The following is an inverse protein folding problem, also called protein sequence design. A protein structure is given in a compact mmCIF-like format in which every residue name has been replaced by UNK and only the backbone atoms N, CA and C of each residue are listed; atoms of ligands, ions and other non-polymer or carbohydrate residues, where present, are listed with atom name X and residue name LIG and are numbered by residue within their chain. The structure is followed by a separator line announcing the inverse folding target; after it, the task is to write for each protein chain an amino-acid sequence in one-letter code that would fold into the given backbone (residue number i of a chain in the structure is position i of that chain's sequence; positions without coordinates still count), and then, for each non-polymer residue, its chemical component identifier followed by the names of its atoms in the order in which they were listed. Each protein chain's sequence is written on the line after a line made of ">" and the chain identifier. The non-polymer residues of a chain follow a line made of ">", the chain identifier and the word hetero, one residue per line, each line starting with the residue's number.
data_IF_223560726849
#
_entry.id   IF_223560726849
#
_cell.length_a   1.000
_cell.length_b   1.000
_cell.length_c   1.000
_cell.angle_alpha   90.00
_cell.angle_beta   90.00
_cell.angle_gamma   90.00
#
_symmetry.space_group_name_H-M   'P 1'
#
loop_
_entity.id
_entity.type
_entity.pdbx_description
1 polymer ?
#
# COMPACT_ATOMS: atom_id res chain seq x y z
N UNK A 1 14.05 15.69 -16.59
CA UNK A 1 13.81 14.13 -15.90
C UNK A 1 12.79 14.44 -15.46
N UNK A 2 11.70 13.03 -15.86
CA UNK A 2 10.05 12.95 -15.19
C UNK A 2 10.64 11.82 -14.28
N UNK A 3 9.54 12.66 -13.02
CA UNK A 3 9.73 11.55 -11.89
C UNK A 3 8.53 11.17 -11.46
N UNK A 4 7.82 10.44 -10.98
CA UNK A 4 6.90 9.65 -10.38
C UNK A 4 6.66 10.51 -8.82
N UNK A 5 5.75 11.41 -8.14
CA UNK A 5 5.31 11.80 -7.07
C UNK A 5 4.82 11.14 -6.01
N UNK A 6 5.38 9.89 -5.77
CA UNK A 6 4.75 8.89 -5.11
C UNK A 6 4.00 9.64 -3.57
N UNK A 7 4.33 10.39 -3.22
CA UNK A 7 4.25 10.97 -1.88
C UNK A 7 2.82 11.89 -2.37
N UNK A 8 2.93 12.46 -2.92
CA UNK A 8 1.62 13.03 -3.33
C UNK A 8 0.34 12.51 -3.83
N UNK A 9 1.06 11.83 -4.75
CA UNK A 9 -0.44 10.90 -5.42
C UNK A 9 -1.00 10.15 -4.08
N UNK A 10 -0.05 9.51 -3.05
CA UNK A 10 -0.29 8.63 -1.59
C UNK A 10 -1.30 9.82 -0.68
N UNK A 11 -1.12 10.91 -1.03
CA UNK A 11 -1.96 11.90 -0.07
C UNK A 11 -2.82 12.54 -0.34
N UNK A 12 -3.10 12.24 -1.89
CA UNK A 12 -4.06 12.71 -2.85
C UNK A 12 -5.65 12.78 -2.25
N UNK A 13 -6.28 13.85 -1.55
CA UNK A 13 -7.52 13.79 -0.84
C UNK A 13 -8.55 13.59 -2.05
N UNK A 14 -8.45 13.46 -3.63
CA UNK A 14 -8.87 12.92 -4.55
C UNK A 14 -8.90 11.43 -4.97
N UNK A 15 -8.09 10.97 -3.97
CA UNK A 15 -8.06 9.31 -4.22
C UNK A 15 -8.03 9.10 -3.26
N UNK A 16 -7.81 9.11 -2.21
CA UNK A 16 -7.78 8.47 -0.84
C UNK A 16 -8.62 9.75 0.40
N UNK A 17 -9.84 9.23 1.37
CA UNK A 17 -10.44 9.88 2.11
C UNK A 17 -9.31 9.76 3.48
N UNK A 18 -8.97 11.07 4.25
CA UNK A 18 -8.64 11.75 5.12
C UNK A 18 -7.04 10.88 4.28
N UNK A 19 -6.41 11.57 3.83
CA UNK A 19 -5.15 11.04 3.10
C UNK A 19 -3.76 10.80 4.40
N UNK A 20 -3.24 12.03 5.26
CA UNK A 20 -3.04 12.21 6.09
C UNK A 20 -3.19 11.25 7.32
N UNK A 21 -4.19 10.62 7.65
CA UNK A 21 -4.43 9.64 8.76
C UNK A 21 -3.94 8.13 8.61
N UNK A 22 -3.76 7.50 9.41
CA UNK A 22 -2.94 6.24 9.48
C UNK A 22 -4.62 5.88 9.49
N UNK A 23 -4.84 4.96 8.52
CA UNK A 23 -5.37 4.05 8.61
C UNK A 23 -5.68 2.55 7.61
N UNK A 24 -5.15 1.97 8.83
CA UNK A 24 -4.90 0.79 7.87
C UNK A 24 -5.82 -0.54 7.20
N UNK A 25 -7.05 0.10 8.19
CA UNK A 25 -8.37 -0.79 7.49
C UNK A 25 -8.73 -0.32 6.53
N UNK A 26 -8.28 1.07 5.60
CA UNK A 26 -8.38 0.77 3.88
C UNK A 26 -7.43 0.15 3.30
N UNK A 27 -7.07 -1.20 3.63
CA UNK A 27 -6.65 -1.99 2.76
C UNK A 27 -7.12 -3.72 2.92
N UNK A 28 -8.18 -3.47 4.22
CA UNK A 28 -8.64 -4.53 4.50
C UNK A 28 -9.70 -5.06 3.21
N UNK A 29 -9.82 -6.17 3.29
CA UNK A 29 -10.94 -6.71 1.52
C UNK A 29 -12.24 -7.14 2.43
N UNK A 30 -12.88 -6.30 2.69
CA UNK A 30 -14.35 -6.56 2.78
C UNK A 30 -14.94 -7.00 1.76
N UNK A 31 -16.03 -7.94 1.36
CA UNK A 31 -16.76 -8.58 0.48
C UNK A 31 -17.49 -7.28 -0.62
N UNK A 32 -17.50 -6.27 0.29
CA UNK A 32 -18.33 -4.92 -0.41
C UNK A 32 -17.56 -3.80 -0.82
N UNK A 33 -15.95 -3.53 -0.79
CA UNK A 33 -15.47 -2.04 -0.74
C UNK A 33 -13.83 -2.88 -1.99
N UNK A 34 -14.26 -4.10 -2.04
CA UNK A 34 -12.93 -4.58 -3.26
C UNK A 34 -13.34 -3.53 -5.04
N UNK A 35 -12.74 -2.24 -4.64
CA UNK A 35 -12.52 -1.38 -5.96
C UNK A 35 -12.62 -0.16 -5.70
N UNK A 36 -12.52 0.38 -4.08
CA UNK A 36 -12.92 1.71 -4.37
C UNK A 36 -11.77 2.63 -4.97
N UNK A 37 -10.70 1.98 -4.90
CA UNK A 37 -9.82 2.92 -4.92
C UNK A 37 -8.33 2.75 -6.19
N UNK A 38 -8.78 3.66 -7.52
CA UNK A 38 -7.16 3.60 -8.27
C UNK A 38 -6.21 2.71 -8.08
N UNK A 39 -5.68 1.71 -9.18
CA UNK A 39 -4.84 0.60 -8.65
C UNK A 39 -3.25 1.47 -8.89
N UNK A 40 -3.33 2.64 -9.70
CA UNK A 40 -2.33 3.63 -9.41
C UNK A 40 -2.31 4.46 -8.77
N UNK A 41 -3.50 5.09 -7.58
CA UNK A 41 -3.38 5.51 -6.72
C UNK A 41 -2.14 5.76 -5.99
N UNK A 42 -1.44 4.16 -5.54
CA UNK A 42 -0.58 3.84 -4.59
C UNK A 42 0.09 2.94 -5.45
N UNK A 43 1.39 3.16 -5.23
CA UNK A 43 2.66 2.11 -6.18
C UNK A 43 3.88 2.18 -5.48
N UNK A 44 3.71 1.35 -4.02
CA UNK A 44 4.89 1.71 -3.26
C UNK A 44 6.10 0.11 -3.94
N UNK A 45 6.06 -0.44 -4.87
CA UNK A 45 7.12 -1.14 -5.47
C UNK A 45 6.89 -0.85 -6.69
N UNK A 46 6.48 0.29 -7.50
CA UNK A 46 6.33 0.73 -8.69
C UNK A 46 5.49 -0.54 -9.60
N UNK A 47 5.13 -0.01 -11.01
CA UNK A 47 4.94 -0.78 -12.17
C UNK A 47 5.80 -0.71 -13.18
N UNK A 48 4.95 -1.64 -13.96
CA UNK A 48 6.51 -1.81 -15.21
C UNK A 48 7.59 -2.29 -15.28
N UNK A 49 8.65 -2.40 -16.38
CA UNK A 49 9.78 -2.97 -16.32
C UNK A 49 10.46 -2.93 -15.14
N UNK A 50 10.24 -1.35 -14.80
CA UNK A 50 11.05 -0.80 -13.28
C UNK A 50 10.37 -0.78 -12.10
N UNK A 51 9.62 -1.55 -11.97
CA UNK A 51 9.09 -1.83 -10.65
C UNK A 51 10.40 -2.47 -9.98
N UNK A 52 10.32 -2.59 -8.56
CA UNK A 52 11.10 -3.11 -7.60
C UNK A 52 10.88 -4.83 -7.81
N UNK A 53 12.38 -5.20 -7.53
CA UNK A 53 12.46 -7.10 -8.05
C UNK A 53 12.33 -7.24 -6.84
N UNK A 54 11.93 -6.59 -5.49
CA UNK A 54 12.10 -7.65 -4.37
C UNK A 54 10.48 -7.24 -4.11
N UNK A 55 9.32 -7.05 -4.61
CA UNK A 55 8.11 -6.91 -4.24
C UNK A 55 7.65 -8.38 -4.59
N UNK A 56 8.10 -9.67 -4.77
CA UNK A 56 7.73 -10.80 -4.81
C UNK A 56 8.24 -10.92 -3.62
N UNK A 57 9.10 -10.64 -2.45
CA UNK A 57 9.18 -10.99 -0.72
C UNK A 57 8.76 -10.03 0.27
N UNK A 58 7.83 -9.43 -0.44
CA UNK A 58 7.17 -8.44 0.20
C UNK A 58 6.09 -9.20 1.43
N UNK A 59 5.74 -10.33 0.89
CA UNK A 59 4.83 -11.15 2.06
C UNK A 59 5.96 -11.33 3.49
N UNK A 60 7.19 -11.19 3.03
CA UNK A 60 7.96 -11.62 4.40
C UNK A 60 7.56 -10.99 5.01
N UNK A 61 7.48 -9.44 4.81
CA UNK A 61 6.76 -8.65 5.63
C UNK A 61 5.55 -8.33 6.40
N UNK A 62 4.61 -8.73 6.07
CA UNK A 62 3.30 -9.87 6.42
C UNK A 62 3.45 -11.11 8.06
N UNK A 63 4.37 -12.03 7.51
CA UNK A 63 4.84 -12.90 8.26
C UNK A 63 5.38 -12.67 9.59
N UNK A 64 6.59 -11.74 9.22
CA UNK A 64 7.66 -11.23 10.25
C UNK A 64 6.69 -10.03 11.12
N UNK A 65 5.48 -9.57 11.01
CA UNK A 65 4.51 -8.96 11.42
C UNK A 65 3.82 -9.87 12.62
N UNK A 66 3.48 -10.90 12.04
CA UNK A 66 2.38 -11.96 12.85
C UNK A 66 3.26 -12.59 13.84
N UNK A 67 4.58 -12.76 13.24
CA UNK A 67 5.40 -13.52 14.29
C UNK A 67 5.84 -12.68 15.46
N UNK A 68 6.24 -11.17 15.33
CA UNK A 68 6.25 -10.55 16.32
C UNK A 68 5.09 -10.51 17.24
N UNK A 69 3.53 -10.01 16.98
CA UNK A 69 2.75 -10.15 17.95
C UNK A 69 2.48 -11.47 18.11
N UNK A 70 3.13 -12.30 17.87
CA UNK A 70 2.93 -13.59 18.62
C UNK A 70 4.00 -13.76 19.73
N UNK A 71 4.76 -13.13 19.65
CA UNK A 71 5.87 -13.16 20.79
C UNK A 71 6.10 -12.35 21.98
N UNK A 72 4.97 -11.13 21.62
CA UNK A 72 4.68 -10.60 22.64
C UNK A 72 3.47 -10.67 23.06
N UNK A 73 2.61 -11.52 22.87
CA UNK A 73 1.55 -12.03 23.38
C UNK A 73 1.81 -13.04 24.66
#
# INVERSE_FOLDING_TARGET
>A
MIRIPLYAMGRDPEMFDDPQQYKPERWLRDDTQRSLYNAFASLPFGFGPRMCIGKITSNDIEVMSLSIKQKLA
#
